data_IF_601664210448
#
_entry.id   IF_601664210448
#
_cell.length_a   1.000
_cell.length_b   1.000
_cell.length_c   1.000
_cell.angle_alpha   90.00
_cell.angle_beta   90.00
_cell.angle_gamma   90.00
#
_symmetry.space_group_name_H-M   'P 1'
#
loop_
_entity.id
_entity.type
_entity.pdbx_description
1 polymer ?
#
# COMPACT_ATOMS: atom_id res chain seq x y z
N UNK A 1 -4.90 -1.48 -31.88
CA UNK A 1 -5.46 -2.00 -30.34
C UNK A 1 -4.37 -3.28 -30.03
N UNK A 2 -3.14 -3.16 -28.90
CA UNK A 2 -2.89 -4.83 -28.51
C UNK A 2 -4.00 -5.81 -28.14
N UNK A 3 -3.71 -6.68 -28.02
CA UNK A 3 -4.73 -7.55 -27.25
C UNK A 3 -4.44 -7.65 -25.54
N UNK A 4 -3.47 -7.27 -25.30
CA UNK A 4 -3.56 -6.61 -23.93
C UNK A 4 -2.74 -5.71 -23.59
N UNK A 5 -2.78 -4.49 -22.63
CA UNK A 5 -2.25 -3.93 -22.26
C UNK A 5 -0.76 -4.16 -22.38
N UNK A 6 -0.42 -4.28 -21.15
CA UNK A 6 1.32 -4.35 -21.10
C UNK A 6 1.11 -6.39 -21.09
N UNK A 7 2.89 -6.35 -20.45
CA UNK A 7 3.23 -7.83 -20.69
C UNK A 7 2.58 -8.24 -19.10
N UNK A 8 2.46 -7.63 -18.13
CA UNK A 8 2.61 -7.77 -16.63
C UNK A 8 0.90 -9.11 -17.09
N UNK A 9 0.14 -8.63 -18.08
CA UNK A 9 -1.16 -9.20 -18.38
C UNK A 9 -0.97 -10.78 -18.52
N UNK A 10 -0.29 -10.83 -19.61
CA UNK A 10 0.39 -12.71 -19.89
C UNK A 10 1.82 -12.82 -19.35
N UNK A 11 2.65 -12.45 -18.38
CA UNK A 11 3.23 -12.66 -17.85
C UNK A 11 3.18 -14.37 -17.37
N UNK A 12 4.15 -15.15 -17.32
CA UNK A 12 4.31 -16.84 -16.69
C UNK A 12 3.91 -16.76 -15.00
N UNK A 13 3.43 -17.46 -14.68
CA UNK A 13 3.48 -17.92 -12.93
C UNK A 13 4.95 -17.38 -12.83
N UNK A 14 5.89 -18.00 -13.02
CA UNK A 14 7.47 -18.27 -12.18
C UNK A 14 7.77 -16.52 -12.60
N UNK A 15 7.33 -15.70 -13.55
CA UNK A 15 7.93 -14.45 -14.00
C UNK A 15 7.23 -13.68 -12.95
N UNK A 16 5.60 -13.75 -12.50
CA UNK A 16 5.27 -13.19 -11.53
C UNK A 16 5.76 -13.25 -9.97
N UNK A 17 5.97 -14.05 -9.68
CA UNK A 17 6.96 -15.15 -8.60
C UNK A 17 8.46 -13.77 -8.28
N UNK A 18 8.75 -14.76 -9.84
CA UNK A 18 10.02 -13.84 -9.02
C UNK A 18 10.06 -12.03 -9.24
N UNK A 19 8.95 -11.17 -10.08
CA UNK A 19 9.15 -9.83 -10.18
C UNK A 19 8.03 -9.68 -7.94
N UNK A 20 7.16 -10.42 -7.75
CA UNK A 20 7.06 -10.23 -6.61
C UNK A 20 7.80 -10.50 -5.61
N UNK A 21 8.63 -11.52 -5.54
CA UNK A 21 9.73 -11.62 -4.50
C UNK A 21 10.88 -10.16 -4.28
N UNK A 22 11.07 -9.62 -5.64
CA UNK A 22 11.42 -8.16 -5.41
C UNK A 22 10.90 -7.40 -4.95
N UNK A 23 9.40 -7.33 -5.27
CA UNK A 23 8.66 -5.87 -4.80
C UNK A 23 7.75 -5.97 -3.35
N UNK A 24 7.66 -6.85 -3.06
CA UNK A 24 7.55 -7.51 -1.70
C UNK A 24 8.05 -6.55 -0.71
N UNK A 25 9.23 -7.10 -0.59
CA UNK A 25 10.41 -6.03 0.42
C UNK A 25 10.18 -4.85 0.55
N UNK A 26 10.08 -4.18 -0.73
CA UNK A 26 10.68 -2.39 -1.09
C UNK A 26 8.98 -2.35 -0.70
N UNK A 27 7.76 -2.52 -1.00
CA UNK A 27 6.77 -1.95 -0.51
C UNK A 27 6.74 -2.13 1.08
N UNK A 28 6.77 -3.57 1.74
CA UNK A 28 7.28 -3.68 3.25
C UNK A 28 7.95 -2.44 3.90
N UNK A 29 8.94 -2.01 3.19
CA UNK A 29 9.98 -1.35 4.08
C UNK A 29 8.89 0.29 3.74
N UNK A 30 8.72 0.42 2.41
CA UNK A 30 8.54 1.99 2.09
C UNK A 30 6.56 2.41 3.25
N UNK A 31 6.37 1.30 3.40
CA UNK A 31 5.25 1.12 4.57
C UNK A 31 6.18 1.39 5.91
N UNK A 32 6.75 0.53 6.20
CA UNK A 32 7.49 0.78 7.87
C UNK A 32 7.88 2.51 7.65
N UNK A 33 7.93 3.07 6.60
CA UNK A 33 8.51 4.47 6.67
C UNK A 33 7.01 5.53 7.18
N UNK A 34 5.95 5.46 7.32
CA UNK A 34 4.78 5.79 8.02
C UNK A 34 4.61 5.59 9.25
N UNK A 35 4.67 5.83 10.11
CA UNK A 35 4.81 5.76 11.56
C UNK A 35 3.26 5.05 12.24
N UNK A 36 2.17 5.10 11.46
CA UNK A 36 1.06 4.31 11.73
C UNK A 36 1.62 2.94 11.31
N UNK A 37 1.31 2.85 10.51
CA UNK A 37 1.82 1.51 9.45
C UNK A 37 2.80 0.52 9.68
N UNK A 38 3.98 1.63 10.68
CA UNK A 38 4.94 0.76 11.19
C UNK A 38 4.58 0.53 12.63
N UNK A 39 3.35 0.81 13.17
CA UNK A 39 2.96 0.87 14.43
C UNK A 39 1.96 -0.61 14.59
N UNK A 40 1.46 -0.40 12.84
CA UNK A 40 0.11 -1.76 12.76
C UNK A 40 1.33 -3.15 12.22
N UNK A 41 1.90 -3.08 11.76
CA UNK A 41 3.09 -4.15 11.17
C UNK A 41 3.91 -4.63 12.30
N UNK A 42 3.81 -4.13 13.08
CA UNK A 42 4.83 -4.70 14.25
C UNK A 42 6.24 -4.72 14.09
N UNK A 43 6.87 -5.64 14.67
CA UNK A 43 8.59 -5.69 14.35
C UNK A 43 8.34 -6.84 13.01
N UNK A 44 8.70 -6.32 12.12
CA UNK A 44 8.83 -7.07 10.83
C UNK A 44 9.97 -7.01 9.90
N UNK A 45 10.60 -7.94 9.54
CA UNK A 45 11.84 -7.70 8.54
C UNK A 45 11.13 -7.77 7.36
N UNK A 46 11.30 -6.33 6.29
CA UNK A 46 11.03 -6.37 5.25
C UNK A 46 12.14 -7.93 4.29
N UNK A 47 12.98 -7.69 4.50
CA UNK A 47 13.62 -8.90 3.53
C UNK A 47 12.68 -10.56 3.83
N UNK A 48 12.27 -10.89 4.54
CA UNK A 48 11.94 -11.93 5.06
C UNK A 48 10.04 -12.39 4.31
N UNK A 49 9.90 -10.97 3.62
CA UNK A 49 8.40 -11.16 2.65
C UNK A 49 8.80 -10.74 0.96
N UNK A 50 9.12 -12.39 0.47
CA UNK A 50 9.73 -12.46 -0.55
C UNK A 50 8.27 -13.27 -1.21
N UNK A 51 7.23 -13.61 -0.91
CA UNK A 51 6.08 -14.84 -1.56
C UNK A 51 5.31 -14.17 -0.34
N UNK A 52 4.02 -14.88 -1.37
CA UNK A 52 2.54 -15.03 -1.16
C UNK A 52 2.22 -15.29 0.60
N UNK A 53 3.02 -16.64 0.91
CA UNK A 53 2.71 -16.81 2.40
C UNK A 53 3.82 -16.54 2.86
N UNK A 54 4.50 -15.87 3.34
CA UNK A 54 5.31 -14.57 4.36
C UNK A 54 4.11 -13.53 3.91
N UNK A 55 3.47 -12.98 2.84
CA UNK A 55 2.73 -11.37 2.96
C UNK A 55 1.28 -12.28 3.86
N UNK A 56 0.84 -13.48 3.53
CA UNK A 56 0.06 -13.74 4.43
C UNK A 56 -0.35 -13.39 6.05
N UNK A 57 1.24 -13.59 6.66
CA UNK A 57 1.22 -13.65 7.60
C UNK A 57 1.25 -12.42 8.34
N UNK A 58 1.40 -11.18 7.55
CA UNK A 58 1.21 -10.07 7.75
C UNK A 58 -0.22 -9.58 8.55
N UNK A 59 -0.62 -8.60 9.66
CA UNK A 59 -1.94 -8.25 10.55
C UNK A 59 -2.36 -7.63 9.32
N UNK A 60 -3.81 -7.65 8.97
CA UNK A 60 -4.80 -7.40 8.38
C UNK A 60 -5.25 -6.18 8.83
N UNK A 61 -5.02 -4.99 8.38
CA UNK A 61 -5.75 -3.62 8.67
C UNK A 61 -7.31 -3.33 8.05
N UNK A 62 -7.81 -3.37 9.39
CA UNK A 62 -9.56 -3.07 9.35
C UNK A 62 -9.72 -2.09 8.92
N UNK A 63 -10.94 -1.52 8.54
CA UNK A 63 -11.36 -0.38 8.12
C UNK A 63 -11.87 0.33 9.55
N UNK A 64 -12.18 -0.11 10.40
CA UNK A 64 -12.42 0.03 11.92
C UNK A 64 -11.03 1.03 12.65
N UNK A 65 -9.92 0.30 12.04
CA UNK A 65 -8.75 0.82 12.86
C UNK A 65 -8.20 2.09 12.34
N UNK A 66 -8.68 2.16 10.79
CA UNK A 66 -8.47 3.56 10.04
C UNK A 66 -8.93 4.61 10.81
N UNK A 67 -10.42 4.51 11.10
CA UNK A 67 -10.75 5.70 11.67
C UNK A 67 -9.94 6.16 13.52
N UNK A 68 -9.84 4.92 13.54
CA UNK A 68 -9.11 5.08 15.18
C UNK A 68 -7.82 5.63 14.94
N UNK A 69 -7.06 4.99 13.99
CA UNK A 69 -5.58 5.63 13.63
C UNK A 69 -5.86 7.15 13.51
N UNK A 70 -6.70 7.81 12.42
CA UNK A 70 -6.78 9.34 12.26
C UNK A 70 -7.80 9.77 13.46
N UNK A 71 -8.75 9.37 14.06
CA UNK A 71 -8.77 10.56 15.00
C UNK A 71 -7.35 10.47 16.36
N UNK A 72 -6.68 9.62 16.20
CA UNK A 72 -5.48 9.84 17.02
C UNK A 72 -4.26 10.68 16.40
N UNK A 73 -4.15 10.68 15.00
CA UNK A 73 -3.08 11.03 14.35
C UNK A 73 -3.65 11.76 12.93
N UNK A 74 -4.38 12.60 12.79
CA UNK A 74 -4.87 13.33 11.31
C UNK A 74 -4.28 13.60 10.68
N UNK A 75 -4.18 13.90 9.42
CA UNK A 75 -5.74 13.14 8.15
C UNK A 75 -5.45 11.32 8.35
N UNK A 76 -4.51 11.37 8.62
CA UNK A 76 -3.85 9.70 7.72
C UNK A 76 -3.80 9.15 8.97
N UNK A 77 -4.20 9.21 10.13
CA UNK A 77 -3.56 7.95 10.83
C UNK A 77 -1.78 7.42 10.96
N UNK A 78 -0.96 8.60 10.96
CA UNK A 78 0.28 8.26 10.31
C UNK A 78 0.19 6.86 9.02
N UNK A 79 -0.80 6.80 8.04
CA UNK A 79 -0.99 5.52 7.25
C UNK A 79 0.05 6.18 6.15
N UNK A 80 0.02 7.03 5.58
CA UNK A 80 0.48 7.95 4.72
C UNK A 80 2.49 8.24 4.69
N UNK A 81 2.51 8.05 3.75
CA UNK A 81 4.54 8.00 3.95
C UNK A 81 5.25 9.47 3.68
N UNK A 82 3.87 10.27 3.19
CA UNK A 82 3.52 11.74 2.67
C UNK A 82 2.90 12.34 4.09
N UNK A 83 3.12 14.02 4.26
CA UNK A 83 2.17 14.58 5.05
C UNK A 83 1.07 15.04 4.20
N UNK A 84 -0.57 15.97 4.49
CA UNK A 84 -1.35 16.11 4.02
C UNK A 84 -1.31 17.23 2.70
N UNK A 85 -0.31 17.99 3.09
CA UNK A 85 -0.13 18.97 1.75
C UNK A 85 1.33 18.02 0.44
N UNK A 86 1.43 17.15 0.95
CA UNK A 86 2.15 16.20 -0.54
C UNK A 86 1.20 15.75 -1.07
N UNK A 87 -0.17 15.82 -0.94
CA UNK A 87 -1.17 14.74 -2.04
C UNK A 87 -1.88 16.21 -2.89
N UNK A 88 -2.72 16.07 -4.30
CA UNK A 88 -3.29 16.86 -4.56
C UNK A 88 -4.69 16.67 -4.32
N UNK A 89 -4.88 15.53 -3.83
CA UNK A 89 -6.48 15.68 -3.13
C UNK A 89 -6.92 15.12 -1.92
N UNK A 90 -7.61 15.05 -1.12
CA UNK A 90 -7.72 14.78 0.19
C UNK A 90 -9.36 13.80 -0.21
N UNK A 91 -9.87 12.95 -0.34
CA UNK A 91 -11.18 12.45 -0.29
C UNK A 91 -11.89 11.95 0.86
N UNK A 92 -13.00 12.03 1.10
CA UNK A 92 -13.71 11.53 2.76
C UNK A 92 -14.45 10.70 2.20
N UNK A 93 -14.46 9.57 3.21
CA UNK A 93 -15.61 8.42 2.56
C UNK A 93 -16.67 8.86 3.77
N UNK A 94 -18.14 8.18 3.92
CA UNK A 94 -19.13 8.51 4.71
C UNK A 94 -18.64 7.46 5.70
N UNK A 95 -18.44 8.20 7.14
CA UNK A 95 -18.12 7.68 8.46
C UNK A 95 -16.76 8.27 8.45
N UNK A 96 -16.34 9.27 8.54
CA UNK A 96 -14.90 10.28 8.46
C UNK A 96 -13.72 9.62 8.05
N UNK A 97 -13.51 9.02 6.98
CA UNK A 97 -11.95 8.33 6.87
C UNK A 97 -11.63 9.06 5.66
N UNK A 98 -10.35 9.23 6.06
CA UNK A 98 -9.41 10.24 4.74
C UNK A 98 -8.71 9.30 3.98
N UNK A 99 -8.39 9.73 2.41
CA UNK A 99 -7.44 9.03 1.56
C UNK A 99 -7.16 9.78 1.31
N UNK A 100 -5.85 9.91 0.62
CA UNK A 100 -5.06 10.25 -0.12
C UNK A 100 -5.20 10.21 -1.46
N UNK A 101 -5.26 11.53 -2.32
CA UNK A 101 -5.21 11.30 -3.93
C UNK A 101 -4.11 12.10 -4.70
N UNK A 102 -3.35 11.29 -5.54
CA UNK A 102 -2.55 11.91 -6.44
C UNK A 102 -3.05 11.83 -7.92
N UNK A 103 -1.87 12.99 -8.82
CA UNK A 103 -2.11 12.72 -10.18
C UNK A 103 -1.15 12.68 -10.90
N UNK A 104 -0.35 12.08 -10.32
CA UNK A 104 1.22 11.37 -11.08
C UNK A 104 0.26 10.12 -11.88
N UNK A 105 0.95 9.69 -13.05
CA UNK A 105 0.53 8.88 -13.80
C UNK A 105 0.27 7.36 -13.30
N UNK A 106 -0.72 6.98 -13.45
CA UNK A 106 -1.21 5.80 -12.90
C UNK A 106 -1.46 5.57 -11.18
N UNK A 107 -1.57 6.44 -11.14
CA UNK A 107 -1.86 6.75 -9.11
C UNK A 107 -2.45 5.49 -8.49
N UNK A 108 -3.62 5.00 -9.52
CA UNK A 108 -4.20 3.80 -8.41
C UNK A 108 -3.86 2.32 -9.18
N UNK A 109 -3.20 2.30 -9.85
CA UNK A 109 -2.12 1.04 -10.66
C UNK A 109 -3.10 0.27 -10.95
N UNK A 110 -4.22 1.21 -11.38
CA UNK A 110 -5.39 0.33 -12.18
C UNK A 110 -5.28 0.54 -13.58
N UNK A 111 -3.88 0.99 -14.64
CA UNK A 111 -4.25 1.09 -15.76
C UNK A 111 -3.32 -0.72 -15.89
N UNK A 112 -4.43 -0.91 -16.34
CA UNK A 112 -3.88 -2.58 -16.66
C UNK A 112 -4.55 -3.20 -17.50
#
# INVERSE_FOLDING_TARGET
MTQYFDNLETRSADARASALAQDLPAAIATALRAPGMAAHLGAVDPAEITDRAALARLPVLRKSDLGQAQKGSAPFGGLTTRPAHGFAHIFQSPGPIYEPGGTEHDWWRMGR
#
